data_IF_124615014891
#
_entry.id   IF_124615014891
#
_cell.length_a   1.000
_cell.length_b   1.000
_cell.length_c   1.000
_cell.angle_alpha   90.00
_cell.angle_beta   90.00
_cell.angle_gamma   90.00
#
_symmetry.space_group_name_H-M   'P 1'
#
loop_
_entity.id
_entity.type
_entity.pdbx_description
1 polymer ?
#
# COMPACT_ATOMS: atom_id res chain seq x y z
N UNK A 1 15.22 -2.18 18.37
CA UNK A 1 15.04 -1.68 17.02
C UNK A 1 13.64 -1.65 16.44
N UNK A 2 12.77 -0.62 16.37
CA UNK A 2 11.22 -0.33 16.44
C UNK A 2 11.05 -0.56 14.76
N UNK A 3 10.12 -1.45 14.75
CA UNK A 3 9.10 -1.50 12.98
C UNK A 3 8.34 0.03 12.75
N UNK A 4 9.46 0.75 12.06
CA UNK A 4 9.29 2.38 11.64
C UNK A 4 8.33 2.37 10.47
N UNK A 5 8.48 1.22 9.72
CA UNK A 5 7.47 1.51 8.31
C UNK A 5 6.73 0.14 8.38
N UNK A 6 5.37 0.76 8.24
CA UNK A 6 4.25 -0.24 8.08
C UNK A 6 3.61 -0.57 6.48
N UNK A 7 3.46 -1.48 6.20
CA UNK A 7 2.99 -1.82 4.50
C UNK A 7 1.21 -1.68 4.79
N UNK A 8 0.78 -1.37 4.13
CA UNK A 8 -0.70 -1.86 4.16
C UNK A 8 -1.18 -2.14 2.63
N UNK A 9 -1.77 -3.84 3.02
CA UNK A 9 -2.21 -3.61 1.13
C UNK A 9 -3.79 -4.54 1.25
N UNK A 10 -4.00 -4.17 0.33
CA UNK A 10 -5.62 -5.21 0.26
C UNK A 10 -5.58 -5.59 -1.53
N UNK A 11 -6.05 -6.73 -1.57
CA UNK A 11 -6.50 -7.55 -2.54
C UNK A 11 -8.06 -6.88 -3.23
N UNK A 12 -8.67 -6.25 -2.61
CA UNK A 12 -10.25 -5.58 -3.07
C UNK A 12 -9.85 -3.82 -3.55
N UNK A 13 -10.60 -3.23 -3.83
CA UNK A 13 -10.63 -2.10 -4.21
C UNK A 13 -11.30 -1.48 -2.53
N UNK A 14 -11.75 -2.20 -1.71
CA UNK A 14 -11.88 -1.72 -0.28
C UNK A 14 -11.11 -1.98 0.98
N UNK A 15 -10.78 -1.11 1.30
CA UNK A 15 -9.83 -1.09 2.63
C UNK A 15 -10.63 -1.84 3.63
N UNK A 16 -9.90 -2.59 4.31
CA UNK A 16 -10.70 -3.09 6.01
C UNK A 16 -10.52 -2.20 6.76
N UNK A 17 -9.36 -1.49 7.34
CA UNK A 17 -9.24 -0.73 8.01
C UNK A 17 -7.78 -0.98 8.82
N UNK A 18 -7.22 -0.49 9.72
CA UNK A 18 -6.34 -0.59 10.43
C UNK A 18 -5.69 -1.85 10.36
N UNK A 19 -5.24 -3.07 11.49
CA UNK A 19 -4.43 -3.97 11.45
C UNK A 19 -5.25 -5.23 10.31
N UNK A 20 -6.47 -4.91 10.10
CA UNK A 20 -6.53 -5.94 8.47
C UNK A 20 -6.02 -5.55 7.04
N UNK A 21 -5.57 -4.60 6.68
CA UNK A 21 -4.67 -4.32 5.78
C UNK A 21 -3.40 -4.46 5.92
N UNK A 22 -2.86 -4.59 7.33
CA UNK A 22 -1.77 -4.63 7.37
C UNK A 22 -0.95 -5.66 7.09
N UNK A 23 -0.16 -5.56 6.10
CA UNK A 23 1.06 -6.70 5.54
C UNK A 23 1.91 -7.12 6.57
N UNK A 24 2.59 -6.04 6.72
CA UNK A 24 3.84 -6.52 7.06
C UNK A 24 4.41 -4.93 7.71
N UNK A 25 5.39 -5.25 8.50
CA UNK A 25 6.21 -3.86 9.09
C UNK A 25 7.52 -4.57 8.92
N UNK A 26 8.65 -2.85 8.74
CA UNK A 26 9.79 -3.08 8.32
C UNK A 26 10.60 -1.71 9.36
N UNK A 27 12.06 -2.20 9.75
CA UNK A 27 12.57 -0.84 10.14
C UNK A 27 13.13 0.21 8.99
N UNK A 28 13.22 -0.61 7.49
CA UNK A 28 14.05 0.54 6.70
C UNK A 28 12.47 1.05 5.50
N UNK A 29 13.16 2.26 5.40
CA UNK A 29 11.95 2.40 3.99
C UNK A 29 12.17 1.50 2.76
N UNK A 30 13.81 1.51 2.51
CA UNK A 30 13.77 0.75 1.26
C UNK A 30 13.31 -0.73 1.34
N UNK A 31 13.11 -1.28 2.42
CA UNK A 31 12.58 -2.84 2.71
C UNK A 31 11.18 -2.72 2.59
N UNK A 32 10.21 -1.89 3.11
CA UNK A 32 8.75 -1.27 2.96
C UNK A 32 8.31 -1.31 1.57
N UNK A 33 9.41 -0.67 0.59
CA UNK A 33 8.83 -0.25 -0.96
C UNK A 33 9.51 -1.22 -1.51
N UNK A 34 10.31 -2.21 -1.38
CA UNK A 34 10.56 -3.38 -1.92
C UNK A 34 9.54 -4.47 -1.97
N UNK A 35 9.22 -4.51 -0.74
CA UNK A 35 8.19 -5.18 -0.49
C UNK A 35 6.38 -4.85 -1.04
N UNK A 36 6.31 -3.71 -0.81
CA UNK A 36 4.90 -3.10 -1.89
C UNK A 36 4.88 -3.45 -3.57
N UNK A 37 6.29 -3.05 -4.07
CA UNK A 37 6.30 -3.71 -5.56
C UNK A 37 6.37 -4.93 -5.43
N UNK A 38 6.96 -5.55 -4.93
CA UNK A 38 6.55 -7.88 -4.64
C UNK A 38 5.24 -7.62 -4.73
N UNK A 39 4.32 -7.32 -3.30
CA UNK A 39 2.61 -7.06 -3.54
C UNK A 39 2.04 -6.79 -4.08
N UNK A 40 2.46 -5.82 -5.48
CA UNK A 40 1.89 -5.25 -6.29
C UNK A 40 1.98 -6.13 -7.91
N UNK A 41 3.02 -6.61 -7.69
CA UNK A 41 3.72 -7.67 -9.06
C UNK A 41 3.39 -9.10 -8.80
N UNK A 42 3.47 -9.66 -7.48
CA UNK A 42 3.58 -10.85 -7.47
C UNK A 42 1.92 -11.30 -6.84
N UNK A 43 1.65 -10.70 -5.86
CA UNK A 43 0.38 -10.45 -4.92
C UNK A 43 -0.40 -10.42 -5.75
N UNK A 44 -0.70 -9.54 -6.91
CA UNK A 44 -1.40 -8.83 -7.07
C UNK A 44 -2.54 -8.09 -6.82
N UNK A 45 -2.11 -7.43 -5.19
CA UNK A 45 -2.54 -6.07 -4.26
C UNK A 45 -3.28 -5.43 -5.11
N UNK A 46 -4.50 -4.68 -5.04
CA UNK A 46 -5.39 -3.46 -5.76
C UNK A 46 -4.86 -2.26 -5.28
N UNK A 47 -4.13 -2.68 -4.09
CA UNK A 47 -3.71 -0.84 -3.50
C UNK A 47 -2.53 -1.60 -2.21
N UNK A 48 -1.49 -0.80 -2.43
CA UNK A 48 -1.07 -0.96 -1.33
C UNK A 48 -0.60 0.75 -0.62
N UNK A 49 -0.01 0.86 0.50
CA UNK A 49 0.95 1.95 1.16
C UNK A 49 1.85 1.52 2.04
N UNK A 50 3.17 2.57 1.75
CA UNK A 50 3.73 2.18 3.33
C UNK A 50 3.49 3.94 3.82
N UNK A 51 3.18 3.55 5.34
CA UNK A 51 3.49 4.47 6.31
C UNK A 51 4.81 4.33 7.26
N UNK A 52 5.46 5.50 7.50
CA UNK A 52 6.03 5.93 8.94
C UNK A 52 5.51 6.33 9.95
N UNK A 53 5.40 4.94 10.90
CA UNK A 53 4.82 4.80 11.87
C UNK A 53 4.93 5.40 13.06
N UNK A 54 6.53 6.65 13.11
CA UNK A 54 6.56 7.21 14.02
C UNK A 54 6.20 8.97 13.68
N UNK A 55 5.98 9.42 12.17
CA UNK A 55 5.31 10.85 11.80
C UNK A 55 3.66 10.08 11.30
N UNK A 56 3.50 9.03 11.71
CA UNK A 56 1.99 8.69 11.08
C UNK A 56 1.37 9.25 9.55
N UNK A 57 2.77 9.30 8.47
CA UNK A 57 2.78 9.96 7.56
C UNK A 57 3.06 8.87 6.44
N UNK A 58 1.51 9.10 5.06
CA UNK A 58 2.37 8.08 3.93
C UNK A 58 3.35 8.48 3.15
N UNK A 59 4.58 7.35 3.34
CA UNK A 59 5.43 7.84 2.73
C UNK A 59 5.82 7.41 1.12
N UNK A 60 4.81 6.72 0.54
CA UNK A 60 4.78 5.96 -0.77
C UNK A 60 3.23 5.37 -0.76
N UNK A 61 2.90 5.44 -1.64
CA UNK A 61 1.79 4.43 -2.10
C UNK A 61 1.58 4.09 -3.80
N UNK A 62 1.06 2.61 -4.27
CA UNK A 62 0.85 2.79 -4.98
C UNK A 62 -0.07 3.76 -6.05
N UNK A 63 -0.44 3.70 -7.21
CA UNK A 63 -1.09 4.94 -8.26
C UNK A 63 -2.69 4.24 -8.10
N UNK A 64 -2.61 3.25 -7.50
CA UNK A 64 -4.46 3.09 -7.34
C UNK A 64 -4.82 2.84 -6.13
N UNK A 65 -5.58 3.66 -5.11
CA UNK A 65 -5.97 3.65 -4.01
C UNK A 65 -7.05 2.77 -3.36
N UNK A 66 -7.42 2.57 -2.35
CA UNK A 66 -8.70 1.77 -2.11
C UNK A 66 -9.72 2.98 -1.83
N UNK A 67 -11.22 2.50 -2.16
CA UNK A 67 -11.82 3.29 -2.45
C UNK A 67 -12.36 3.67 -1.56
N UNK A 68 -12.79 5.11 -1.85
CA UNK A 68 -13.36 6.48 -1.08
C UNK A 68 -11.78 6.88 -0.68
N UNK A 69 -10.72 6.68 -1.29
CA UNK A 69 -9.23 7.42 -0.77
C UNK A 69 -9.21 8.48 -2.02
N UNK A 70 -8.97 9.62 -1.85
CA UNK A 70 -8.15 9.98 -3.40
C UNK A 70 -7.47 9.64 -4.57
N UNK A 71 -8.82 9.30 -5.23
CA UNK A 71 -8.41 8.50 -6.50
C UNK A 71 -7.05 8.83 -7.36
N UNK A 72 -6.00 8.63 -7.25
CA UNK A 72 -4.75 8.68 -8.69
C UNK A 72 -5.29 7.68 -9.59
N UNK A 73 -5.80 6.69 -9.46
CA UNK A 73 -5.67 5.34 -10.44
C UNK A 73 -6.08 5.61 -11.98
N UNK A 74 -5.29 5.27 -12.84
CA UNK A 74 -5.67 5.80 -14.28
C UNK A 74 -7.11 5.10 -14.31
N UNK A 75 -7.99 5.75 -15.66
CA UNK A 75 -9.00 5.31 -15.86
C UNK A 75 -8.56 4.11 -16.39
N UNK A 76 -9.42 2.75 -16.49
CA UNK A 76 -9.23 1.32 -17.22
C UNK A 76 -9.05 1.58 -18.55
N UNK A 77 -8.34 1.75 -19.05
CA UNK A 77 -8.07 1.88 -20.62
C UNK A 77 -8.88 1.10 -21.36
N UNK A 78 -9.75 1.60 -21.82
CA UNK A 78 -11.09 1.02 -22.71
C UNK A 78 -10.60 -0.01 -23.69
N UNK A 79 -10.47 -0.86 -23.77
CA UNK A 79 -10.27 -2.21 -24.83
C UNK A 79 -10.82 -1.81 -25.72
N UNK A 80 -10.86 -0.99 -27.25
CA UNK A 80 -11.47 -0.76 -28.09
C UNK A 80 -11.76 -2.61 -28.84
#
# INVERSE_FOLDING_TARGET
MSDRYWLFAGWHQRAMGGVYDLMARYQTREAALAAAEDAETRLRVKWWQVVDAASATIVARSDCLPYGGERICPPPKKKK
#
